data_IF_619290881428
#
_entry.id   IF_619290881428
#
_cell.length_a   1.000
_cell.length_b   1.000
_cell.length_c   1.000
_cell.angle_alpha   90.00
_cell.angle_beta   90.00
_cell.angle_gamma   90.00
#
_symmetry.space_group_name_H-M   'P 1'
#
loop_
_entity.id
_entity.type
_entity.pdbx_description
1 polymer ?
#
# COMPACT_ATOMS: atom_id res chain seq x y z
N UNK A 1 11.29 55.96 -2.97
CA UNK A 1 10.84 55.12 -3.45
C UNK A 1 11.49 54.10 -3.75
N UNK A 2 11.61 52.90 -2.82
CA UNK A 2 12.52 51.90 -2.91
C UNK A 2 11.23 50.89 -3.44
N UNK A 3 11.35 49.99 -3.59
CA UNK A 3 10.77 48.58 -3.74
C UNK A 3 11.57 47.61 -3.25
N UNK A 4 10.85 47.13 -2.41
CA UNK A 4 11.39 45.87 -1.55
C UNK A 4 10.87 44.84 -2.14
N UNK A 5 12.14 43.97 -2.60
CA UNK A 5 12.36 42.70 -2.76
C UNK A 5 12.10 41.44 -1.78
N UNK A 6 10.60 40.88 -2.09
CA UNK A 6 10.49 39.90 -1.31
C UNK A 6 11.29 38.81 -1.73
N UNK A 7 12.12 38.55 -1.39
CA UNK A 7 13.08 37.03 -1.42
C UNK A 7 12.10 35.99 -0.80
N UNK A 8 11.50 34.85 -2.45
CA UNK A 8 10.97 33.83 -1.54
C UNK A 8 11.66 32.82 -1.41
N UNK A 9 11.74 32.29 -0.26
CA UNK A 9 12.72 30.83 0.45
C UNK A 9 12.19 30.11 -0.35
N UNK A 10 12.21 29.16 -1.38
CA UNK A 10 11.33 27.94 -1.86
C UNK A 10 12.77 27.23 -0.77
N UNK A 11 11.89 26.44 0.46
CA UNK A 11 12.33 25.34 1.07
C UNK A 11 11.53 24.38 -0.01
N UNK A 12 12.94 23.89 -0.21
CA UNK A 12 12.17 22.44 -0.96
C UNK A 12 12.77 21.37 0.22
N UNK A 13 11.96 20.94 0.74
CA UNK A 13 11.97 20.04 1.59
C UNK A 13 11.64 18.39 0.94
N UNK A 14 12.83 17.70 0.67
CA UNK A 14 12.63 16.28 0.56
C UNK A 14 12.09 15.18 1.25
N UNK A 15 10.96 15.34 1.10
CA UNK A 15 9.70 14.26 1.66
C UNK A 15 10.35 12.96 0.82
N UNK A 16 10.82 11.89 1.71
CA UNK A 16 10.48 10.59 0.88
C UNK A 16 9.22 10.08 0.64
N UNK A 17 9.20 9.65 -0.82
CA UNK A 17 7.60 9.44 -1.42
C UNK A 17 7.28 8.77 -0.43
N UNK A 18 6.19 9.00 0.09
CA UNK A 18 5.61 8.16 0.19
C UNK A 18 4.94 6.84 -0.28
N UNK A 19 4.79 5.88 0.52
CA UNK A 19 4.83 4.52 -0.62
C UNK A 19 3.57 4.68 -0.98
N UNK A 20 2.57 5.34 -0.87
CA UNK A 20 0.93 5.31 -1.23
C UNK A 20 0.77 6.67 -1.50
N UNK A 21 0.69 7.98 -1.90
CA UNK A 21 0.73 8.97 -1.67
C UNK A 21 0.05 9.95 -3.34
N UNK A 22 -0.68 9.47 -3.71
CA UNK A 22 -1.77 9.98 -4.85
C UNK A 22 -2.85 9.39 -4.65
N UNK A 23 -3.84 10.53 -4.15
CA UNK A 23 -5.27 10.95 -4.13
C UNK A 23 -5.34 11.78 -4.71
N UNK A 24 -5.81 12.23 -5.19
CA UNK A 24 -6.29 13.31 -6.07
C UNK A 24 -7.24 14.18 -5.19
N UNK A 25 -6.74 15.50 -4.54
CA UNK A 25 -7.61 16.31 -3.44
C UNK A 25 -8.05 16.94 -4.68
N UNK A 26 -9.54 16.12 -5.19
CA UNK A 26 -10.71 16.98 -6.30
C UNK A 26 -11.97 17.66 -4.72
N UNK A 27 -11.46 19.14 -4.46
CA UNK A 27 -13.08 19.51 -3.53
C UNK A 27 -13.98 19.91 -4.04
N UNK A 28 -15.13 19.04 -4.56
CA UNK A 28 -16.35 18.96 -5.06
C UNK A 28 -16.99 19.54 -3.79
N UNK A 29 -17.65 20.73 -3.82
CA UNK A 29 -18.54 21.20 -3.18
C UNK A 29 -19.87 20.73 -3.64
N UNK A 30 -20.59 19.60 -2.45
CA UNK A 30 -22.00 19.09 -3.10
C UNK A 30 -22.69 20.03 -2.57
N UNK A 31 -24.31 19.94 -2.72
CA UNK A 31 -25.25 20.70 -2.44
C UNK A 31 -25.08 19.99 -1.26
N UNK A 32 -25.90 20.44 -0.15
CA UNK A 32 -26.37 19.69 1.22
C UNK A 32 -28.10 18.78 0.17
N UNK A 33 -26.88 17.64 -0.13
CA UNK A 33 -28.66 16.54 0.53
C UNK A 33 -27.72 15.39 2.03
N UNK A 34 -28.29 15.16 2.24
CA UNK A 34 -27.93 14.26 3.42
C UNK A 34 -27.26 13.18 2.98
N UNK A 35 -26.05 13.18 3.07
CA UNK A 35 -25.01 12.40 2.34
C UNK A 35 -25.37 11.33 3.68
N UNK A 36 -25.98 9.86 2.91
CA UNK A 36 -26.53 8.75 4.11
C UNK A 36 -25.10 7.85 4.41
N UNK A 37 -24.25 8.21 2.86
CA UNK A 37 -22.80 7.67 3.38
C UNK A 37 -21.75 8.07 2.40
N UNK A 38 -20.97 7.32 2.05
CA UNK A 38 -19.36 7.68 1.56
C UNK A 38 -18.29 6.76 0.62
N UNK A 39 -17.80 7.23 -0.25
CA UNK A 39 -17.21 6.01 -0.56
C UNK A 39 -16.02 5.19 0.04
N UNK A 40 -15.46 5.73 1.16
CA UNK A 40 -14.32 6.16 2.64
C UNK A 40 -15.58 5.31 3.28
N UNK A 41 -16.42 5.56 3.98
CA UNK A 41 -16.97 4.70 4.51
C UNK A 41 -17.78 3.02 4.16
N UNK A 42 -18.14 3.12 2.75
CA UNK A 42 -18.29 1.93 2.30
C UNK A 42 -17.37 1.05 2.45
N UNK A 43 -16.17 1.68 2.06
CA UNK A 43 -15.09 0.41 2.21
C UNK A 43 -14.62 0.46 3.22
N UNK A 44 -14.50 0.51 4.65
CA UNK A 44 -14.39 0.48 5.81
C UNK A 44 -15.26 0.10 6.40
N UNK A 45 -16.76 -0.22 5.91
CA UNK A 45 -17.54 -1.19 5.97
C UNK A 45 -17.32 -2.75 5.48
N UNK A 46 -16.26 -2.01 4.14
CA UNK A 46 -16.26 -3.22 3.49
C UNK A 46 -15.14 -4.14 4.17
N UNK A 47 -14.00 -3.12 4.58
CA UNK A 47 -12.63 -4.56 5.01
C UNK A 47 -13.87 -4.61 6.58
N UNK A 48 -14.37 -4.07 7.37
CA UNK A 48 -14.81 -4.41 8.33
C UNK A 48 -15.41 -5.99 8.38
N UNK A 49 -16.45 -5.97 6.87
CA UNK A 49 -17.03 -7.54 6.76
C UNK A 49 -16.02 -8.63 6.65
N UNK A 50 -15.02 -8.69 5.74
CA UNK A 50 -14.02 -9.49 5.28
C UNK A 50 -13.28 -9.57 6.71
N UNK A 51 -13.00 -8.62 7.99
CA UNK A 51 -12.52 -8.95 8.75
C UNK A 51 -13.42 -10.33 9.80
N UNK A 52 -14.65 -10.09 9.58
CA UNK A 52 -15.56 -10.40 10.54
C UNK A 52 -15.99 -11.77 9.78
N UNK A 53 -16.22 -11.99 8.73
CA UNK A 53 -16.81 -13.19 7.72
C UNK A 53 -15.96 -13.83 6.32
N UNK A 54 -14.75 -12.96 6.24
CA UNK A 54 -14.14 -13.50 5.43
C UNK A 54 -14.41 -13.04 4.23
N UNK A 55 -13.54 -13.02 2.87
CA UNK A 55 -13.44 -12.06 1.77
C UNK A 55 -14.65 -12.44 0.83
N UNK A 56 -15.10 -13.40 1.25
CA UNK A 56 -16.63 -14.08 0.42
C UNK A 56 -17.98 -13.30 0.72
N UNK A 57 -17.55 -12.77 2.03
CA UNK A 57 -18.81 -11.66 2.53
C UNK A 57 -19.08 -10.46 1.32
N UNK A 58 -18.06 -10.15 1.03
CA UNK A 58 -17.99 -9.17 -0.09
C UNK A 58 -18.72 -8.88 -0.94
N UNK A 59 -20.23 -8.13 -1.16
CA UNK A 59 -21.29 -8.14 -2.36
C UNK A 59 -21.54 -6.62 -2.43
N UNK A 60 -22.07 -6.49 -3.38
CA UNK A 60 -22.93 -5.20 -3.62
C UNK A 60 -23.92 -4.70 -2.22
N UNK A 61 -25.11 -6.31 -2.18
CA UNK A 61 -26.14 -6.61 -1.22
C UNK A 61 -25.40 -6.34 0.42
N UNK A 62 -24.54 -6.91 0.48
CA UNK A 62 -23.80 -7.47 2.26
C UNK A 62 -23.48 -5.72 2.21
N UNK A 63 -22.78 -5.31 1.32
CA UNK A 63 -22.17 -4.08 2.06
C UNK A 63 -23.46 -2.64 2.06
N UNK A 64 -24.47 -2.89 1.00
CA UNK A 64 -25.19 -1.73 1.25
C UNK A 64 -26.19 -2.18 2.65
N UNK A 65 -26.49 -3.95 3.09
CA UNK A 65 -26.86 -3.79 4.14
C UNK A 65 -26.12 -3.57 5.63
N UNK A 66 -25.28 -3.55 5.50
CA UNK A 66 -24.08 -3.26 6.40
C UNK A 66 -23.96 -1.80 6.24
N UNK A 67 -23.73 -1.02 5.46
CA UNK A 67 -24.14 0.43 5.52
C UNK A 67 -25.47 0.93 5.86
N UNK A 68 -26.34 0.65 5.91
CA UNK A 68 -27.82 0.77 6.27
C UNK A 68 -28.11 1.35 5.23
N UNK A 69 -27.50 0.95 3.69
CA UNK A 69 -27.90 1.49 2.50
C UNK A 69 -28.71 1.12 1.82
N UNK A 70 -29.74 1.88 0.48
CA UNK A 70 -30.02 0.71 -0.63
C UNK A 70 -29.04 0.44 -1.56
N UNK A 71 -29.07 -0.49 -2.41
CA UNK A 71 -28.40 -1.31 -3.21
C UNK A 71 -28.07 -0.57 -4.37
N UNK A 72 -28.89 0.67 -4.51
CA UNK A 72 -28.65 1.79 -5.59
C UNK A 72 -27.88 2.61 -4.77
N UNK A 73 -27.61 2.89 -3.76
CA UNK A 73 -26.70 4.21 -3.51
C UNK A 73 -25.35 3.38 -3.06
N UNK A 74 -25.34 1.97 -2.93
CA UNK A 74 -23.86 1.85 -3.27
C UNK A 74 -23.52 2.02 -4.73
N UNK A 75 -24.50 2.01 -6.31
CA UNK A 75 -24.21 2.13 -7.26
C UNK A 75 -23.68 3.80 -7.52
N UNK A 76 -24.00 4.30 -6.93
CA UNK A 76 -23.85 5.96 -7.19
C UNK A 76 -21.75 5.91 -6.83
N UNK A 77 -21.60 5.13 -6.17
CA UNK A 77 -19.99 5.23 -5.64
C UNK A 77 -19.25 4.05 -6.78
N UNK A 78 -19.65 2.67 -6.88
CA UNK A 78 -19.49 2.32 -7.46
C UNK A 78 -20.18 1.82 -8.95
N UNK A 79 -19.51 1.40 -10.29
CA UNK A 79 -20.10 1.18 -10.88
C UNK A 79 -20.72 -0.50 -11.70
N UNK A 80 -19.64 -1.37 -10.41
CA UNK A 80 -20.02 -2.34 -10.91
C UNK A 80 -19.43 -3.09 -9.60
N UNK A 81 -20.12 -4.33 -9.41
CA UNK A 81 -19.65 -5.27 -8.04
C UNK A 81 -18.17 -5.62 -8.29
N UNK A 82 -16.93 -5.54 -9.84
CA UNK A 82 -15.94 -5.82 -9.91
C UNK A 82 -14.68 -4.18 -9.47
N UNK A 83 -15.69 -3.32 -9.32
CA UNK A 83 -15.22 -2.04 -9.25
C UNK A 83 -14.87 -1.58 -7.34
N UNK A 84 -16.10 -1.96 -7.02
CA UNK A 84 -16.00 -1.86 -5.77
C UNK A 84 -15.32 -3.27 -4.83
N UNK A 85 -15.46 -4.08 -5.93
CA UNK A 85 -14.49 -5.51 -5.18
C UNK A 85 -12.57 -4.55 -4.87
N UNK A 86 -12.50 -4.00 -6.37
CA UNK A 86 -10.73 -3.98 -6.66
C UNK A 86 -11.06 -2.99 -5.40
N UNK A 87 -11.41 -1.83 -5.69
CA UNK A 87 -11.43 -0.57 -4.77
C UNK A 87 -11.18 -0.98 -2.92
N UNK A 88 -12.34 -2.30 -2.88
CA UNK A 88 -11.82 -2.55 -1.13
C UNK A 88 -10.53 -3.27 -1.43
N UNK A 89 -10.13 -4.08 -1.99
CA UNK A 89 -8.32 -4.85 -2.07
C UNK A 89 -7.72 -3.50 -2.12
N UNK A 90 -7.89 -2.49 -2.94
CA UNK A 90 -6.98 -1.28 -2.53
C UNK A 90 -7.08 -0.92 -1.25
N UNK A 91 -7.86 -0.76 -0.84
CA UNK A 91 -8.49 0.21 0.57
C UNK A 91 -7.52 -1.32 1.98
N UNK A 92 -7.83 -2.40 1.49
CA UNK A 92 -7.15 -3.24 2.33
C UNK A 92 -5.30 -3.29 2.51
N UNK A 93 -5.05 -2.75 1.15
CA UNK A 93 -3.90 -2.98 1.19
C UNK A 93 -3.25 -1.35 1.58
N UNK A 94 -3.81 -0.02 1.58
CA UNK A 94 -3.69 1.10 2.22
C UNK A 94 -3.80 0.75 3.29
N UNK A 95 -4.42 0.44 4.27
CA UNK A 95 -4.89 0.14 6.00
C UNK A 95 -3.44 -0.93 6.29
N UNK A 96 -3.09 -1.62 5.44
CA UNK A 96 -2.09 -2.94 6.14
C UNK A 96 -0.42 -1.65 5.74
N UNK A 97 -0.34 -1.43 5.03
CA UNK A 97 0.86 -0.74 4.58
C UNK A 97 0.77 1.11 5.30
N UNK A 98 -0.19 1.71 5.28
CA UNK A 98 -0.62 3.13 5.49
C UNK A 98 -0.01 3.30 6.98
N UNK A 99 0.54 3.27 7.73
CA UNK A 99 0.58 4.32 8.86
C UNK A 99 1.34 5.68 8.72
N UNK A 100 0.98 6.99 9.20
CA UNK A 100 1.73 8.20 9.41
C UNK A 100 2.72 8.45 10.21
N UNK A 101 2.36 7.33 11.54
CA UNK A 101 3.84 7.43 12.13
C UNK A 101 5.36 7.17 11.94
N UNK A 102 4.88 5.81 10.75
CA UNK A 102 6.11 5.59 10.02
C UNK A 102 7.33 5.59 9.44
N UNK A 103 6.53 6.95 9.34
CA UNK A 103 8.07 7.97 8.33
C UNK A 103 9.81 7.60 8.56
N UNK A 104 9.91 7.46 10.52
CA UNK A 104 11.14 7.16 10.38
C UNK A 104 12.09 5.89 9.84
N UNK A 105 10.87 4.92 9.89
CA UNK A 105 11.40 3.62 9.58
C UNK A 105 11.86 3.11 7.89
N UNK A 106 11.71 4.38 7.03
CA UNK A 106 11.87 4.56 5.55
C UNK A 106 13.51 5.37 5.63
N UNK A 107 14.08 5.73 6.60
CA UNK A 107 15.53 6.37 6.09
C UNK A 107 16.43 4.90 6.67
N UNK A 108 16.35 3.91 7.13
CA UNK A 108 16.76 2.59 7.66
C UNK A 108 16.21 1.31 6.92
N UNK A 109 16.92 0.58 5.97
CA UNK A 109 16.69 -0.59 5.56
C UNK A 109 16.39 -1.45 6.18
N UNK A 110 17.00 -2.00 7.40
CA UNK A 110 16.71 -3.32 8.38
C UNK A 110 15.32 -2.48 8.80
N UNK A 111 15.20 -1.51 9.39
CA UNK A 111 13.65 -1.17 10.02
C UNK A 111 12.74 -1.10 9.23
N UNK A 112 13.12 -0.78 7.53
CA UNK A 112 12.24 -0.61 6.79
C UNK A 112 11.81 -3.00 6.34
N UNK A 113 12.56 -3.19 6.45
CA UNK A 113 12.21 -4.75 6.09
C UNK A 113 11.65 -5.53 7.50
N UNK A 114 12.06 -4.94 8.36
CA UNK A 114 11.40 -5.19 9.76
C UNK A 114 9.71 -4.94 9.40
N UNK A 115 9.49 -3.87 9.61
CA UNK A 115 8.22 -2.99 9.72
C UNK A 115 7.30 -3.57 8.14
N UNK A 116 8.10 -3.85 6.88
CA UNK A 116 6.93 -4.61 5.98
C UNK A 116 7.03 -6.19 6.34
N UNK A 117 8.03 -6.63 6.47
CA UNK A 117 7.57 -8.19 7.53
C UNK A 117 6.61 -8.25 8.50
N UNK A 118 6.56 -7.16 9.34
CA UNK A 118 5.58 -6.94 10.36
C UNK A 118 3.72 -6.26 10.25
N UNK A 119 3.95 -5.58 9.34
CA UNK A 119 2.94 -5.54 8.07
C UNK A 119 2.38 -6.32 7.12
N UNK A 120 2.96 -7.28 6.79
CA UNK A 120 2.68 -9.05 6.44
C UNK A 120 1.79 -9.54 7.08
N UNK A 121 2.67 -9.66 8.26
CA UNK A 121 2.11 -10.61 9.66
C UNK A 121 0.42 -10.14 9.88
N UNK A 122 0.67 -8.75 10.11
CA UNK A 122 -0.61 -8.25 10.51
C UNK A 122 -1.56 -8.28 9.17
N UNK A 123 -1.34 -7.85 8.70
CA UNK A 123 -2.33 -7.80 7.34
C UNK A 123 -2.83 -9.90 7.26
N UNK A 124 -2.13 -10.48 7.70
CA UNK A 124 -2.60 -11.93 7.27
C UNK A 124 -3.79 -11.90 8.65
N UNK A 125 -3.17 -11.69 9.33
CA UNK A 125 -3.91 -12.17 11.01
C UNK A 125 -5.50 -11.04 10.58
N UNK A 126 -5.58 -10.18 10.11
CA UNK A 126 -6.54 -9.31 10.17
C UNK A 126 -7.23 -9.22 9.41
N UNK A 127 -6.97 -10.34 7.87
CA UNK A 127 -7.62 -10.27 6.54
C UNK A 127 -7.51 -11.82 6.00
N UNK A 128 -8.10 -12.47 6.84
CA UNK A 128 -7.29 -14.29 6.55
C UNK A 128 -8.13 -14.20 5.14
N UNK A 129 -7.24 -15.05 4.51
CA UNK A 129 -7.60 -15.57 3.07
C UNK A 129 -7.15 -14.06 1.79
N UNK A 130 -6.93 -13.06 2.65
CA UNK A 130 -6.78 -12.42 1.72
C UNK A 130 -5.35 -12.21 0.88
N UNK A 131 -3.83 -12.26 1.12
CA UNK A 131 -3.02 -12.65 0.47
C UNK A 131 -2.95 -13.83 -0.50
N UNK A 132 -3.91 -14.48 0.15
CA UNK A 132 -3.88 -16.27 -1.05
C UNK A 132 -5.11 -16.07 -1.75
N UNK A 133 -5.92 -15.28 -1.80
CA UNK A 133 -6.98 -15.09 -2.91
C UNK A 133 -6.69 -14.28 -3.88
N UNK A 134 -6.10 -13.00 -3.26
CA UNK A 134 -5.99 -11.70 -4.19
C UNK A 134 -4.43 -11.69 -4.73
N UNK A 135 -3.47 -11.79 -3.94
CA UNK A 135 -1.62 -11.89 -4.31
C UNK A 135 -1.30 -12.78 -5.55
N UNK A 136 -2.08 -14.28 -5.17
CA UNK A 136 -1.80 -14.78 -6.24
C UNK A 136 -3.15 -15.52 -6.98
N UNK A 137 -4.39 -15.30 -6.88
CA UNK A 137 -5.41 -15.33 -7.33
C UNK A 137 -5.24 -14.14 -8.68
N UNK A 138 -5.04 -13.00 -8.62
CA UNK A 138 -5.02 -11.42 -9.80
C UNK A 138 -3.73 -12.37 -10.80
N UNK A 139 -2.58 -13.60 -10.04
CA UNK A 139 -1.55 -13.53 -11.49
C UNK A 139 -2.41 -14.99 -12.49
N UNK A 140 -4.11 -15.30 -12.15
CA UNK A 140 -4.57 -16.41 -13.02
C UNK A 140 -5.40 -15.54 -13.59
N UNK A 141 -5.77 -14.55 -13.08
CA UNK A 141 -7.60 -13.78 -13.21
C UNK A 141 -7.16 -12.95 -14.77
N UNK A 142 -7.72 -13.26 -15.91
CA UNK A 142 -7.47 -12.38 -17.26
C UNK A 142 -8.18 -11.37 -16.92
N UNK A 143 -8.54 -10.70 -15.75
CA UNK A 143 -9.27 -9.49 -15.90
C UNK A 143 -8.44 -8.65 -15.30
N UNK A 144 -8.22 -7.61 -16.73
CA UNK A 144 -6.75 -6.39 -17.00
C UNK A 144 -6.98 -5.54 -15.96
N UNK A 145 -7.69 -5.16 -15.26
CA UNK A 145 -7.78 -4.14 -14.45
C UNK A 145 -7.71 -4.29 -13.00
N UNK A 146 -8.03 -5.77 -12.37
CA UNK A 146 -7.33 -6.04 -10.88
C UNK A 146 -5.85 -6.51 -10.83
N UNK A 147 -5.36 -6.95 -12.09
CA UNK A 147 -3.68 -7.09 -12.22
C UNK A 147 -2.82 -5.93 -12.32
N UNK A 148 -3.89 -4.81 -13.05
CA UNK A 148 -2.97 -3.66 -13.20
C UNK A 148 -2.92 -3.12 -11.88
N UNK A 149 -3.74 -2.83 -10.97
CA UNK A 149 -3.91 -2.33 -9.76
C UNK A 149 -3.08 -3.32 -8.92
N UNK A 150 -2.63 -4.24 -8.68
CA UNK A 150 -1.91 -5.24 -8.13
C UNK A 150 -0.31 -4.68 -8.50
N UNK A 151 0.17 -4.60 -9.94
CA UNK A 151 1.26 -4.63 -10.25
C UNK A 151 1.65 -2.47 -10.05
N UNK A 152 0.21 -2.01 -10.04
CA UNK A 152 0.73 -0.68 -9.62
C UNK A 152 1.38 -0.71 -7.98
N UNK A 153 0.72 -1.30 -7.01
CA UNK A 153 0.90 -1.30 -5.62
C UNK A 153 2.61 -1.86 -5.46
N UNK A 154 2.57 -3.17 -6.51
CA UNK A 154 4.20 -3.64 -5.89
C UNK A 154 5.20 -3.10 -6.57
N UNK A 155 5.07 -2.14 -7.83
CA UNK A 155 5.64 -0.96 -8.16
C UNK A 155 6.02 0.13 -7.07
N UNK A 156 4.83 0.39 -6.47
CA UNK A 156 4.81 1.34 -5.38
C UNK A 156 5.95 0.96 -4.10
N UNK A 157 6.07 -0.13 -3.94
CA UNK A 157 6.41 -0.99 -2.92
C UNK A 157 8.24 -1.25 -3.09
N UNK A 158 8.50 -2.10 -4.22
CA UNK A 158 9.42 -1.76 -4.44
C UNK A 158 10.42 -0.35 -4.68
N UNK A 159 9.69 0.83 -5.59
CA UNK A 159 10.32 2.05 -5.34
C UNK A 159 10.32 2.29 -4.21
N UNK A 160 9.63 2.59 -3.16
CA UNK A 160 9.86 2.76 -2.26
C UNK A 160 10.87 2.09 -1.55
N UNK A 161 10.71 0.68 -1.51
CA UNK A 161 12.29 0.13 -0.64
C UNK A 161 13.65 0.93 -1.47
N UNK A 162 13.94 0.84 -2.80
CA UNK A 162 14.78 1.85 -3.75
C UNK A 162 15.03 2.80 -2.93
N UNK A 163 14.39 3.80 -3.08
CA UNK A 163 14.24 5.28 -2.20
C UNK A 163 15.35 5.07 -0.50
N UNK A 164 14.42 3.88 0.10
CA UNK A 164 15.15 3.47 1.46
C UNK A 164 16.92 3.21 1.37
N UNK A 165 17.05 2.52 0.12
CA UNK A 165 17.96 1.57 -0.10
C UNK A 165 19.56 2.82 -0.57
N UNK A 166 18.74 3.79 -1.04
CA UNK A 166 19.54 5.32 -1.81
C UNK A 166 19.70 6.07 -0.38
N UNK A 167 18.79 6.00 0.27
CA UNK A 167 18.77 6.90 1.49
C UNK A 167 19.39 6.79 2.85
N UNK A 168 19.70 5.46 2.96
CA UNK A 168 20.34 4.65 4.30
C UNK A 168 22.08 5.15 4.19
N UNK A 169 22.19 6.48 4.96
CA UNK A 169 23.44 6.95 4.83
C UNK A 169 25.05 5.89 5.75
N UNK A 170 24.07 4.96 5.97
CA UNK A 170 24.96 3.41 7.26
C UNK A 170 25.30 2.40 6.37
N UNK A 171 24.52 2.71 5.29
CA UNK A 171 25.43 1.64 3.68
C UNK A 171 26.68 2.14 3.50
N UNK A 172 27.48 0.91 3.32
CA UNK A 172 29.09 0.88 3.01
C UNK A 172 29.06 1.36 1.44
N UNK A 173 30.23 2.27 0.80
CA UNK A 173 30.41 3.00 -0.08
C UNK A 173 30.53 1.87 -1.31
N UNK A 174 30.95 1.17 -1.30
CA UNK A 174 30.84 -0.48 -2.44
C UNK A 174 30.08 -1.23 -2.36
N UNK A 175 29.05 -1.09 -1.68
CA UNK A 175 27.93 -2.02 -1.63
C UNK A 175 27.54 -1.80 -2.61
N UNK A 176 26.99 -1.27 -3.71
CA UNK A 176 26.28 -1.06 -5.29
C UNK A 176 27.35 -0.75 -5.71
N UNK A 177 27.58 -1.21 -7.12
CA UNK A 177 28.05 -1.41 -8.18
C UNK A 177 27.20 -1.32 -9.23
N UNK A 178 27.58 -0.92 -10.66
CA UNK A 178 27.25 -1.31 -12.16
C UNK A 178 26.55 -2.58 -12.31
N UNK A 179 26.61 -3.58 -12.10
CA UNK A 179 26.60 -4.92 -11.92
C UNK A 179 25.81 -5.67 -10.78
N UNK A 180 25.62 -4.95 -9.29
CA UNK A 180 24.83 -5.03 -8.39
C UNK A 180 24.07 -3.70 -7.67
N UNK A 181 23.18 -2.94 -8.78
CA UNK A 181 22.63 -2.07 -7.98
C UNK A 181 21.64 -2.05 -7.03
N UNK A 182 21.27 -0.39 -6.24
CA UNK A 182 20.53 -0.46 -5.33
C UNK A 182 18.59 -1.30 -6.06
N UNK A 183 18.48 -0.86 -6.97
CA UNK A 183 17.34 -1.40 -7.94
C UNK A 183 17.21 -3.05 -7.94
N UNK A 184 18.56 -3.66 -8.09
CA UNK A 184 18.61 -5.31 -8.39
C UNK A 184 18.41 -5.80 -7.23
N UNK A 185 18.99 -5.07 -5.97
CA UNK A 185 19.09 -5.37 -4.47
C UNK A 185 17.78 -5.06 -3.87
N UNK A 186 16.80 -4.28 -4.44
CA UNK A 186 15.46 -3.82 -3.69
C UNK A 186 14.67 -5.12 -4.30
N UNK A 187 14.59 -5.53 -6.16
CA UNK A 187 14.05 -6.45 -6.42
C UNK A 187 14.64 -7.93 -5.76
N UNK A 188 15.37 -7.75 -5.21
CA UNK A 188 15.61 -9.31 -4.31
C UNK A 188 14.68 -9.56 -3.01
N UNK A 189 15.03 -8.14 -2.15
CA UNK A 189 14.53 -8.19 -1.07
C UNK A 189 12.89 -8.01 -1.34
N UNK A 190 12.33 -7.23 -2.47
CA UNK A 190 10.74 -7.38 -2.67
C UNK A 190 10.65 -9.18 -3.33
N UNK A 191 11.39 -9.85 -3.54
CA UNK A 191 11.21 -11.44 -4.50
C UNK A 191 11.38 -12.17 -2.69
N UNK A 192 11.73 -11.88 -1.81
CA UNK A 192 11.92 -12.75 -0.41
C UNK A 192 10.58 -12.48 0.44
N UNK A 193 9.99 -11.21 0.15
CA UNK A 193 9.07 -10.73 0.87
C UNK A 193 7.71 -11.58 0.25
N UNK A 194 7.59 -11.53 -1.02
CA UNK A 194 6.64 -12.13 -1.67
C UNK A 194 6.54 -13.81 -1.33
N UNK A 195 8.04 -14.39 -1.35
CA UNK A 195 7.77 -15.50 -0.95
C UNK A 195 7.96 -15.87 0.50
N UNK A 196 7.31 -14.88 1.92
CA UNK A 196 7.22 -14.96 2.50
C UNK A 196 5.57 -14.97 2.86
N UNK A 197 4.75 -14.29 2.01
CA UNK A 197 3.55 -14.80 1.69
C UNK A 197 3.34 -15.64 1.54
N UNK A 198 4.15 -16.74 0.34
CA UNK A 198 3.43 -17.59 0.06
C UNK A 198 3.52 -18.66 1.04
N UNK A 199 4.72 -18.79 1.45
CA UNK A 199 5.05 -19.58 2.67
C UNK A 199 3.99 -19.41 4.07
N UNK A 200 3.79 -18.28 3.91
CA UNK A 200 2.84 -17.38 5.63
C UNK A 200 4.21 -17.85 6.70
N UNK A 201 5.43 -17.52 6.12
CA UNK A 201 6.20 -17.35 7.01
C UNK A 201 6.93 -15.94 7.00
N UNK A 202 6.63 -15.62 8.44
CA UNK A 202 7.18 -13.75 8.31
C UNK A 202 8.28 -13.60 9.46
N UNK A 203 8.95 -14.61 9.50
CA UNK A 203 10.31 -13.89 10.21
C UNK A 203 11.53 -13.66 9.35
N UNK A 204 11.78 -12.26 9.79
CA UNK A 204 12.91 -11.47 8.89
C UNK A 204 13.98 -12.00 8.79
N UNK A 205 14.39 -12.76 10.28
CA UNK A 205 15.64 -13.37 10.30
C UNK A 205 16.47 -13.33 9.45
N UNK A 206 16.67 -13.94 8.24
CA UNK A 206 17.54 -14.50 7.34
C UNK A 206 17.47 -13.77 6.37
N UNK A 207 16.08 -12.33 6.23
CA UNK A 207 16.37 -11.61 5.25
C UNK A 207 17.35 -10.37 5.68
N UNK A 208 17.38 -10.51 7.17
CA UNK A 208 18.26 -9.34 7.95
C UNK A 208 19.51 -9.41 8.05
N UNK A 209 19.96 -10.82 8.16
CA UNK A 209 21.45 -11.10 7.96
C UNK A 209 21.96 -10.77 6.62
N UNK A 210 21.07 -11.04 5.76
CA UNK A 210 21.54 -10.81 4.11
C UNK A 210 21.74 -9.28 4.00
N UNK A 211 20.80 -8.58 4.58
CA UNK A 211 20.91 -7.21 4.22
C UNK A 211 22.25 -6.72 5.20
N UNK A 212 22.70 -6.91 6.09
CA UNK A 212 23.47 -6.89 7.16
C UNK A 212 24.73 -6.92 6.58
N UNK A 213 24.84 -8.27 6.10
CA UNK A 213 26.40 -8.82 5.05
C UNK A 213 26.64 -8.06 3.92
N UNK A 214 25.72 -7.94 3.11
CA UNK A 214 25.38 -6.78 2.09
C UNK A 214 25.91 -5.74 2.01
N UNK A 215 25.08 -5.09 2.93
CA UNK A 215 25.39 -3.30 2.79
C UNK A 215 26.23 -2.96 3.93
N UNK A 216 26.25 -3.60 5.58
CA UNK A 216 26.77 -3.03 6.16
C UNK A 216 28.09 -3.91 6.83
#
# INVERSE_FOLDING_TARGET
MERSESSKYLLTIPYPVCILCIVNNVHVEVPMNTIVTSKEEILKTSRALIQEQGWSAVSIRSVAAACGVSVGSIYNYFDSKAELVSATVESVWREIFHRPDDAAVFQDVQACVIWMYERMAYGYEQYPGFFTLHSLGFMRDEKADGKRHMQQAWHHMLMGLCAVLKQDARIRPDAFDEQFTAEKFAEVLFSQLLSALLRQDYDPSAVLEVVRRTLY
#
